data_IF_889458977719
#
_entry.id   IF_889458977719
#
_cell.length_a   1.000
_cell.length_b   1.000
_cell.length_c   1.000
_cell.angle_alpha   90.00
_cell.angle_beta   90.00
_cell.angle_gamma   90.00
#
_symmetry.space_group_name_H-M   'P 1'
#
loop_
_entity.id
_entity.type
_entity.pdbx_description
1 polymer ?
#
# COMPACT_ATOMS: atom_id res chain seq x y z
N UNK A 1 -12.23 -14.42 9.01
CA UNK A 1 -10.51 -14.55 9.81
C UNK A 1 -10.16 -14.59 11.01
N UNK A 2 -9.57 -15.63 11.20
CA UNK A 2 -9.21 -15.84 12.65
C UNK A 2 -9.00 -14.34 13.21
N UNK A 3 -9.52 -14.87 14.44
CA UNK A 3 -9.75 -13.51 15.41
C UNK A 3 -8.09 -13.09 16.32
N UNK A 4 -7.65 -14.18 16.24
CA UNK A 4 -5.78 -13.89 17.13
C UNK A 4 -5.06 -13.26 16.14
N UNK A 5 -5.24 -13.83 14.60
CA UNK A 5 -4.43 -13.40 13.28
C UNK A 5 -4.93 -11.96 13.42
N UNK A 6 -5.98 -11.40 13.36
CA UNK A 6 -7.02 -10.35 13.17
C UNK A 6 -6.24 -9.02 14.02
N UNK A 7 -5.85 -9.79 15.24
CA UNK A 7 -5.27 -8.51 16.40
C UNK A 7 -4.40 -8.91 16.08
N UNK A 8 -3.42 -9.54 15.82
CA UNK A 8 -1.79 -9.78 15.24
C UNK A 8 -1.73 -8.35 14.39
N UNK A 9 -2.48 -8.66 13.14
CA UNK A 9 -2.47 -7.98 12.21
C UNK A 9 -2.57 -6.39 12.48
N UNK A 10 -3.93 -6.24 13.31
CA UNK A 10 -3.71 -4.86 13.72
C UNK A 10 -3.16 -4.30 14.34
N UNK A 11 -2.35 -5.18 15.55
CA UNK A 11 -1.48 -4.47 16.13
C UNK A 11 0.25 -4.05 15.57
N UNK A 12 0.38 -4.66 14.45
CA UNK A 12 1.48 -4.95 13.19
C UNK A 12 0.77 -4.35 12.16
N UNK A 13 -0.15 -3.65 12.07
CA UNK A 13 -0.68 -2.51 11.06
C UNK A 13 0.81 -1.82 10.47
N UNK A 14 0.87 -0.87 11.48
CA UNK A 14 1.71 0.22 10.98
C UNK A 14 3.19 -0.17 10.58
N UNK A 15 3.85 -1.45 10.75
CA UNK A 15 5.47 -1.87 10.62
C UNK A 15 4.66 -2.65 9.32
N UNK A 16 3.81 -3.32 9.05
CA UNK A 16 3.19 -3.85 7.68
C UNK A 16 3.19 -2.57 6.66
N UNK A 17 2.31 -1.74 7.11
CA UNK A 17 2.37 -0.73 5.76
C UNK A 17 3.77 -0.42 5.70
N UNK A 18 4.25 0.51 6.66
CA UNK A 18 5.84 0.79 6.21
C UNK A 18 7.25 -0.51 5.62
N UNK A 19 7.05 -1.73 5.83
CA UNK A 19 7.46 -2.30 4.72
C UNK A 19 7.21 -2.66 3.37
N UNK A 20 6.01 -2.58 3.52
CA UNK A 20 5.38 -2.94 2.08
C UNK A 20 5.69 -1.95 1.19
N UNK A 21 5.42 -0.41 1.85
CA UNK A 21 5.39 0.57 1.15
C UNK A 21 7.48 0.70 0.73
N UNK A 22 7.72 0.30 1.43
CA UNK A 22 9.75 0.46 1.22
C UNK A 22 9.74 -0.52 -0.04
N UNK A 23 9.53 -2.01 0.30
CA UNK A 23 9.77 -3.04 -0.51
C UNK A 23 8.72 -2.50 -2.09
N UNK A 24 7.88 -1.86 -2.28
CA UNK A 24 7.27 -1.17 -3.01
C UNK A 24 8.05 -0.16 -4.00
N UNK A 25 8.37 0.53 -3.03
CA UNK A 25 9.14 1.77 -3.92
C UNK A 25 10.46 1.29 -3.88
N UNK A 26 10.96 0.62 -3.74
CA UNK A 26 12.34 -0.25 -4.42
C UNK A 26 12.35 -0.64 -5.38
N UNK A 27 11.29 -1.05 -5.92
CA UNK A 27 11.58 -1.55 -7.27
C UNK A 27 10.83 -0.14 -8.05
N UNK A 28 11.16 0.90 -7.89
CA UNK A 28 11.29 2.14 -9.19
C UNK A 28 13.01 2.02 -9.22
N UNK A 29 13.82 2.70 -10.10
CA UNK A 29 14.66 3.12 -10.44
C UNK A 29 15.38 3.80 -8.74
N UNK A 30 16.45 3.74 -8.26
CA UNK A 30 16.95 4.32 -7.25
C UNK A 30 17.22 5.93 -7.37
N UNK A 31 17.01 6.44 -8.36
CA UNK A 31 17.09 8.21 -8.51
C UNK A 31 15.64 8.82 -8.05
N UNK A 32 14.17 7.38 -8.65
CA UNK A 32 12.86 7.71 -8.31
C UNK A 32 12.60 6.98 -6.65
N UNK A 33 13.27 6.20 -6.39
CA UNK A 33 13.20 5.79 -4.55
C UNK A 33 13.05 6.88 -3.89
N UNK A 34 14.37 6.96 -4.14
CA UNK A 34 14.56 8.47 -2.54
C UNK A 34 13.73 9.35 -2.80
N UNK A 35 12.92 10.20 -4.09
CA UNK A 35 11.69 10.89 -4.05
C UNK A 35 10.20 11.10 -3.62
N UNK A 36 10.14 8.98 -3.62
CA UNK A 36 8.88 8.61 -3.45
C UNK A 36 9.12 8.70 -1.89
N UNK A 37 9.96 8.16 -1.16
CA UNK A 37 10.05 8.01 0.55
C UNK A 37 10.32 9.32 1.00
N UNK A 38 10.78 10.27 0.29
CA UNK A 38 10.86 11.70 1.57
C UNK A 38 9.48 12.66 1.16
N UNK A 39 9.15 12.89 -0.27
CA UNK A 39 8.44 13.40 -0.26
C UNK A 39 7.28 13.23 0.25
N UNK A 40 6.09 14.06 1.16
CA UNK A 40 5.18 14.01 1.69
C UNK A 40 3.76 14.72 1.08
N UNK A 41 3.79 15.61 0.58
CA UNK A 41 3.06 15.95 0.10
C UNK A 41 2.67 15.41 -1.17
N UNK A 42 1.42 15.49 -1.19
CA UNK A 42 0.48 14.25 -2.48
C UNK A 42 0.07 14.25 -3.80
N UNK A 43 0.49 16.23 -3.81
CA UNK A 43 0.15 16.47 -5.14
C UNK A 43 1.19 16.40 -6.32
N UNK A 44 2.82 16.55 -5.23
CA UNK A 44 4.19 16.64 -5.13
C UNK A 44 4.55 15.15 -5.89
N UNK A 45 3.92 14.21 -5.16
CA UNK A 45 4.11 12.88 -4.62
C UNK A 45 2.97 12.15 -4.78
N UNK A 46 2.16 11.95 -6.14
CA UNK A 46 0.75 11.21 -6.50
C UNK A 46 1.19 9.77 -6.27
N UNK A 47 2.39 9.29 -7.05
CA UNK A 47 2.68 7.92 -7.15
C UNK A 47 2.87 7.39 -5.23
N UNK A 48 3.36 7.82 -4.37
CA UNK A 48 3.83 7.70 -3.35
C UNK A 48 2.54 7.81 -2.14
N UNK A 49 1.87 8.76 -2.54
CA UNK A 49 0.43 8.89 -2.16
C UNK A 49 -0.68 7.38 -2.28
N UNK A 50 -0.77 7.06 -3.92
CA UNK A 50 -1.54 5.94 -4.25
C UNK A 50 -1.00 4.77 -3.65
N UNK A 51 0.29 4.68 -3.47
CA UNK A 51 0.73 3.19 -3.43
C UNK A 51 0.57 2.91 -1.86
N UNK A 52 0.53 3.89 -0.91
CA UNK A 52 0.27 4.29 0.53
C UNK A 52 -1.27 3.81 0.93
N UNK A 53 -1.95 4.76 0.03
CA UNK A 53 -3.33 4.05 0.60
C UNK A 53 -3.92 3.01 0.04
N UNK A 54 -3.25 2.19 -1.62
CA UNK A 54 -3.43 1.22 -1.58
C UNK A 54 -3.08 -0.09 -0.72
N UNK A 55 -2.11 -0.14 -0.43
CA UNK A 55 -1.90 -1.13 0.00
C UNK A 55 -2.21 -1.12 2.17
N UNK A 56 -2.99 -0.02 2.70
CA UNK A 56 -3.67 0.26 3.43
C UNK A 56 -5.20 -0.50 3.42
N UNK A 57 -5.77 -0.22 2.18
CA UNK A 57 -7.00 -0.60 1.45
C UNK A 57 -6.90 -2.46 1.37
N UNK A 58 -5.98 -2.44 1.41
CA UNK A 58 -5.85 -3.90 0.68
C UNK A 58 -5.52 -4.67 1.97
N UNK A 59 -4.36 -4.32 3.17
CA UNK A 59 -4.38 -4.98 4.55
C UNK A 59 -5.51 -4.77 5.18
N UNK A 60 -6.58 -3.17 4.90
CA UNK A 60 -8.11 -3.77 5.90
C UNK A 60 -8.59 -4.68 4.93
N UNK A 61 -8.95 -4.50 3.42
CA UNK A 61 -10.01 -5.79 2.91
C UNK A 61 -9.38 -7.44 3.82
N UNK A 62 -8.05 -7.69 3.89
CA UNK A 62 -7.60 -9.12 4.35
C UNK A 62 -7.64 -9.10 5.51
N UNK A 63 -7.78 -7.83 6.38
CA UNK A 63 -8.06 -8.29 7.97
C UNK A 63 -10.09 -8.30 8.03
N UNK A 64 -10.50 -7.74 7.13
CA UNK A 64 -12.54 -7.93 6.95
C UNK A 64 -12.89 -9.26 6.55
N UNK A 65 -11.92 -10.07 5.78
CA UNK A 65 -12.29 -11.00 4.76
C UNK A 65 -13.09 -10.98 3.70
N UNK A 66 -12.58 -9.58 2.96
CA UNK A 66 -13.37 -9.64 1.88
C UNK A 66 -12.90 -10.57 0.81
N UNK A 67 -14.04 -10.77 0.60
CA UNK A 67 -13.38 -11.75 -0.80
C UNK A 67 -12.56 -10.82 -2.16
N UNK A 68 -11.87 -11.53 -2.79
CA UNK A 68 -10.57 -11.05 -3.92
C UNK A 68 -11.95 -10.99 -5.69
N UNK A 69 -12.91 -10.92 -4.90
CA UNK A 69 -13.90 -11.01 -6.29
C UNK A 69 -14.63 -9.71 -6.47
N UNK A 70 -14.50 -8.82 -4.80
CA UNK A 70 -14.96 -7.54 -5.14
C UNK A 70 -14.36 -6.56 -5.71
N UNK A 71 -14.93 -5.70 -6.49
CA UNK A 71 -14.30 -4.80 -7.02
C UNK A 71 -13.30 -4.43 -6.58
N UNK A 72 -11.96 -4.05 -5.95
CA UNK A 72 -11.16 -3.22 -5.50
C UNK A 72 -10.16 -2.11 -5.74
N UNK A 73 -11.19 -0.80 -6.46
CA UNK A 73 -10.77 0.28 -6.49
C UNK A 73 -8.89 0.85 -6.40
N UNK A 74 -8.82 0.61 -5.23
CA UNK A 74 -7.27 0.69 -4.59
C UNK A 74 -6.25 -0.13 -5.50
N UNK A 75 -6.87 -1.09 -6.03
CA UNK A 75 -5.65 -2.20 -7.11
C UNK A 75 -5.81 -1.50 -8.52
N UNK A 76 -6.83 -0.64 -8.74
CA UNK A 76 -6.33 -0.12 -10.15
C UNK A 76 -5.61 0.97 -10.10
N UNK A 77 -6.23 1.68 -9.16
CA UNK A 77 -5.20 2.91 -8.76
C UNK A 77 -3.65 2.77 -8.83
N UNK A 78 -3.40 1.28 -7.91
CA UNK A 78 -1.75 1.02 -7.97
C UNK A 78 -1.54 0.09 -9.08
N UNK A 79 -2.22 -0.36 -10.32
CA UNK A 79 -2.08 -0.87 -11.46
C UNK A 79 -1.59 0.42 -12.59
N UNK A 80 -2.45 1.23 -12.33
CA UNK A 80 -2.05 2.48 -13.30
C UNK A 80 -1.07 3.25 -13.02
N UNK A 81 -0.54 4.06 -11.84
CA UNK A 81 0.87 4.56 -11.34
C UNK A 81 2.04 3.83 -11.89
N UNK A 82 1.70 2.46 -11.89
CA UNK A 82 2.77 1.66 -11.91
C UNK A 82 3.32 1.26 -13.65
N UNK A 83 2.21 1.41 -14.27
CA UNK A 83 2.42 1.31 -15.94
C UNK A 83 2.28 2.46 -16.79
N UNK A 84 2.90 3.18 -15.67
CA UNK A 84 3.55 4.75 -16.56
C UNK A 84 5.32 4.82 -15.97
#
# INVERSE_FOLDING_TARGET
MDTRLRDLLEQKKASILSRWFEAIIETYPTDTSGFLKKQKDRFANPVGHTVSLGIESMLEALMEGKELNEELPFLDDIIKVRAV
#
